data_IF_031885009758
#
_entry.id   IF_031885009758
#
_cell.length_a   1.000
_cell.length_b   1.000
_cell.length_c   1.000
_cell.angle_alpha   90.00
_cell.angle_beta   90.00
_cell.angle_gamma   90.00
#
_symmetry.space_group_name_H-M   'P 1'
#
loop_
_entity.id
_entity.type
_entity.pdbx_description
1 polymer ?
#
# COMPACT_ATOMS: atom_id res chain seq x y z
N UNK A 1 -16.72 17.14 -30.98
CA UNK A 1 -17.77 17.80 -30.08
C UNK A 1 -17.41 16.39 -29.15
N UNK A 2 -18.81 15.62 -29.45
CA UNK A 2 -19.12 14.26 -28.58
C UNK A 2 -17.82 13.37 -27.66
N UNK A 3 -17.03 13.00 -28.85
CA UNK A 3 -16.15 11.99 -28.63
C UNK A 3 -14.81 12.73 -27.80
N UNK A 4 -14.59 14.20 -27.84
CA UNK A 4 -13.64 14.75 -26.83
C UNK A 4 -14.69 15.41 -25.66
N UNK A 5 -16.02 15.23 -25.29
CA UNK A 5 -16.23 15.53 -24.60
C UNK A 5 -16.56 14.05 -23.71
N UNK A 6 -16.50 12.90 -24.26
CA UNK A 6 -16.56 11.15 -23.58
C UNK A 6 -14.84 11.25 -23.55
N UNK A 7 -14.25 11.51 -24.36
CA UNK A 7 -13.31 10.90 -23.57
C UNK A 7 -12.60 11.66 -22.25
N UNK A 8 -13.25 13.47 -22.15
CA UNK A 8 -12.89 14.43 -21.18
C UNK A 8 -14.00 13.71 -20.01
N UNK A 9 -15.03 12.81 -19.87
CA UNK A 9 -16.25 12.35 -19.45
C UNK A 9 -15.52 10.91 -18.40
N UNK A 10 -14.74 10.45 -19.38
CA UNK A 10 -13.69 9.32 -18.89
C UNK A 10 -12.65 9.69 -17.93
N UNK A 11 -11.76 10.63 -18.63
CA UNK A 11 -10.58 11.20 -17.80
C UNK A 11 -11.52 11.62 -16.12
N UNK A 12 -12.54 12.28 -15.99
CA UNK A 12 -13.15 12.25 -14.81
C UNK A 12 -13.82 11.32 -14.21
N UNK A 13 -13.88 10.05 -14.38
CA UNK A 13 -13.95 8.85 -13.43
C UNK A 13 -13.24 9.23 -11.92
N UNK A 14 -13.64 9.39 -11.16
CA UNK A 14 -13.10 9.50 -10.02
C UNK A 14 -12.06 8.33 -9.64
N UNK A 15 -12.14 6.92 -9.88
CA UNK A 15 -11.05 5.96 -10.08
C UNK A 15 -10.35 5.78 -11.00
N UNK A 16 -10.63 6.59 -12.02
CA UNK A 16 -9.45 6.81 -13.14
C UNK A 16 -8.37 7.93 -12.85
N UNK A 17 -8.67 9.08 -12.29
CA UNK A 17 -8.26 10.17 -11.85
C UNK A 17 -6.91 10.50 -11.28
N UNK A 18 -6.87 9.42 -9.82
CA UNK A 18 -5.72 9.40 -9.51
C UNK A 18 -4.67 8.68 -9.91
N UNK A 19 -4.26 8.08 -10.86
CA UNK A 19 -3.73 7.28 -11.84
C UNK A 19 -3.32 8.27 -12.87
N UNK A 20 -4.24 9.24 -13.48
CA UNK A 20 -3.69 9.65 -14.74
C UNK A 20 -2.77 10.26 -14.26
N UNK A 21 -3.24 11.34 -12.95
CA UNK A 21 -2.32 12.34 -11.74
C UNK A 21 -1.09 11.40 -11.24
N UNK A 22 -1.10 10.66 -11.17
CA UNK A 22 0.52 9.90 -10.41
C UNK A 22 1.21 9.70 -12.07
N UNK A 23 0.68 9.08 -13.35
CA UNK A 23 1.78 9.30 -14.34
C UNK A 23 2.29 10.63 -15.11
N UNK A 24 1.58 11.35 -14.77
CA UNK A 24 1.58 12.96 -15.28
C UNK A 24 2.72 13.46 -14.55
N UNK A 25 2.49 13.25 -13.09
CA UNK A 25 3.53 13.67 -11.72
C UNK A 25 4.67 13.41 -12.00
N UNK A 26 4.48 11.65 -12.28
CA UNK A 26 5.82 11.28 -12.56
C UNK A 26 6.74 11.51 -13.71
N UNK A 27 5.98 12.07 -14.84
CA UNK A 27 6.39 12.09 -16.28
C UNK A 27 6.80 13.61 -16.00
N UNK A 28 6.72 14.34 -15.69
CA UNK A 28 6.94 15.74 -14.89
C UNK A 28 7.68 16.16 -14.46
N UNK A 29 7.62 15.25 -13.52
CA UNK A 29 8.96 15.24 -12.07
C UNK A 29 10.35 14.59 -13.03
N UNK A 30 10.18 13.41 -13.73
CA UNK A 30 11.24 13.33 -14.46
C UNK A 30 11.97 14.05 -15.70
N UNK A 31 10.93 15.00 -16.38
CA UNK A 31 11.45 15.54 -17.40
C UNK A 31 11.81 16.75 -16.19
N UNK A 32 11.71 17.11 -15.24
CA UNK A 32 12.12 18.02 -14.66
C UNK A 32 13.99 17.62 -14.36
N UNK A 33 13.85 16.56 -14.03
CA UNK A 33 15.43 15.88 -14.02
C UNK A 33 16.32 15.72 -15.58
N UNK A 34 15.87 16.01 -16.43
CA UNK A 34 16.32 15.85 -17.68
C UNK A 34 16.55 17.18 -18.00
N UNK A 35 15.94 18.50 -17.65
CA UNK A 35 16.10 19.44 -17.79
C UNK A 35 17.17 20.24 -17.01
N UNK A 36 17.26 20.09 -15.66
CA UNK A 36 18.16 20.40 -14.66
C UNK A 36 19.48 19.77 -14.56
N UNK A 37 19.62 18.61 -15.19
CA UNK A 37 20.79 17.44 -14.97
C UNK A 37 21.10 16.89 -16.11
N UNK A 38 22.13 17.05 -17.16
CA UNK A 38 22.75 16.60 -17.88
C UNK A 38 22.91 15.26 -17.65
N UNK A 39 22.66 14.21 -18.91
CA UNK A 39 22.56 12.90 -18.63
C UNK A 39 21.54 12.06 -18.18
N UNK A 40 20.53 12.72 -17.26
CA UNK A 40 19.42 12.08 -16.32
C UNK A 40 18.53 11.67 -17.37
N UNK A 41 18.26 12.20 -18.72
CA UNK A 41 17.33 11.62 -19.56
C UNK A 41 18.10 10.46 -20.31
N UNK A 42 18.44 9.31 -19.49
CA UNK A 42 19.33 8.24 -19.93
C UNK A 42 18.54 6.94 -20.15
N UNK A 43 18.52 6.00 -20.47
CA UNK A 43 18.05 4.74 -20.61
C UNK A 43 18.35 4.00 -19.28
N UNK A 44 19.66 4.48 -19.36
CA UNK A 44 20.24 3.80 -18.39
C UNK A 44 19.96 4.00 -16.81
N UNK A 45 19.82 5.41 -16.72
CA UNK A 45 19.38 6.19 -15.45
C UNK A 45 17.49 5.61 -15.08
N UNK A 46 16.66 5.67 -15.71
CA UNK A 46 15.88 4.46 -16.23
C UNK A 46 15.67 3.58 -15.81
N UNK A 47 16.46 2.59 -16.12
CA UNK A 47 16.59 1.19 -16.10
C UNK A 47 17.40 0.94 -14.62
N UNK A 48 18.34 1.73 -13.52
CA UNK A 48 19.17 1.59 -12.84
C UNK A 48 17.96 1.83 -11.70
N UNK A 49 16.82 3.09 -12.28
CA UNK A 49 15.86 3.29 -11.47
C UNK A 49 14.93 2.40 -10.80
N UNK A 50 14.68 1.16 -12.08
CA UNK A 50 13.74 -0.20 -11.40
C UNK A 50 14.99 -0.95 -10.74
N UNK A 51 15.77 -1.26 -10.68
CA UNK A 51 17.19 -1.73 -10.52
C UNK A 51 16.58 -1.78 -8.51
N UNK A 52 17.26 -0.50 -8.59
CA UNK A 52 17.32 0.11 -7.42
C UNK A 52 16.01 -0.13 -6.37
N UNK A 53 14.93 -0.18 -7.17
CA UNK A 53 13.17 -0.08 -6.28
C UNK A 53 12.50 -0.74 -6.49
N UNK A 54 12.88 -2.54 -6.79
CA UNK A 54 12.29 -3.16 -7.74
C UNK A 54 12.03 -4.60 -6.36
N UNK A 55 12.73 -3.92 -5.21
CA UNK A 55 12.58 -4.75 -4.02
C UNK A 55 11.08 -4.05 -3.28
N UNK A 56 11.18 -2.80 -3.15
CA UNK A 56 9.84 -1.91 -2.97
C UNK A 56 8.58 -1.84 -3.82
N UNK A 57 8.99 -2.20 -5.09
CA UNK A 57 8.09 -2.21 -5.76
C UNK A 57 7.16 -3.37 -5.45
N UNK A 58 7.69 -4.83 -5.39
CA UNK A 58 6.95 -5.68 -4.33
C UNK A 58 6.35 -5.75 -3.26
N UNK A 59 7.13 -4.86 -2.21
CA UNK A 59 6.58 -4.61 -1.08
C UNK A 59 5.12 -3.97 -1.35
N UNK A 60 5.35 -2.55 -1.93
CA UNK A 60 3.90 -1.81 -2.33
C UNK A 60 2.94 -2.49 -3.50
N UNK A 61 3.37 -3.30 -4.12
CA UNK A 61 2.29 -4.48 -4.41
C UNK A 61 1.20 -5.30 -3.73
N UNK A 62 2.18 -5.68 -2.42
CA UNK A 62 1.39 -6.41 -1.26
C UNK A 62 0.48 -5.63 -0.20
N UNK A 63 0.83 -4.46 -0.42
CA UNK A 63 0.26 -2.83 0.57
C UNK A 63 -0.40 -2.17 -0.24
N UNK A 64 -0.60 -2.81 -1.41
CA UNK A 64 -1.90 -1.69 -2.72
C UNK A 64 -2.77 -3.02 -1.82
N UNK A 65 -2.83 -4.46 -1.76
CA UNK A 65 -4.31 -4.96 -1.60
C UNK A 65 -4.28 -5.01 0.01
N UNK A 66 -3.96 -4.83 0.91
CA UNK A 66 -3.61 -4.17 1.71
C UNK A 66 -4.52 -3.16 2.42
N UNK A 67 -4.56 -1.85 1.80
CA UNK A 67 -5.12 -0.48 1.13
C UNK A 67 -6.17 -0.79 0.93
N UNK A 68 -6.38 -1.41 -0.12
CA UNK A 68 -7.58 -1.72 -1.08
C UNK A 68 -8.86 -2.72 -0.01
N UNK A 69 -8.39 -3.23 0.69
CA UNK A 69 -8.89 -3.52 1.53
C UNK A 69 -9.57 -3.18 3.00
N UNK A 70 -9.19 -1.63 3.15
CA UNK A 70 -8.69 -0.72 4.06
C UNK A 70 -8.59 -0.95 5.40
N UNK A 71 -7.09 -1.81 5.32
CA UNK A 71 -6.44 -2.07 6.12
C UNK A 71 -5.08 -1.01 5.91
N UNK A 72 -4.24 -1.56 6.99
CA UNK A 72 -2.59 -1.01 7.07
C UNK A 72 -1.59 -2.09 7.40
N UNK A 73 -0.49 -2.21 6.94
CA UNK A 73 0.29 -3.19 7.54
C UNK A 73 1.52 -2.67 7.55
N UNK A 74 1.88 -2.23 8.98
CA UNK A 74 3.41 -1.81 9.31
C UNK A 74 4.50 -2.91 9.69
N UNK A 75 4.60 -4.14 9.19
CA UNK A 75 5.12 -5.00 9.76
C UNK A 75 6.00 -5.18 8.76
N UNK A 76 5.54 -4.90 7.20
CA UNK A 76 6.43 -5.23 5.76
C UNK A 76 7.91 -4.72 6.01
N UNK A 77 8.13 -3.73 6.08
CA UNK A 77 9.47 -3.77 6.27
C UNK A 77 10.38 -4.37 7.26
N UNK A 78 9.74 -4.76 8.27
CA UNK A 78 10.42 -5.95 9.65
C UNK A 78 10.28 -7.60 9.18
N UNK A 79 9.55 -7.50 8.19
CA UNK A 79 9.33 -8.63 7.42
C UNK A 79 10.35 -9.28 6.38
N UNK A 80 10.70 -7.85 5.53
CA UNK A 80 11.79 -7.95 4.94
C UNK A 80 12.90 -8.55 5.55
N UNK A 81 13.27 -7.27 6.44
CA UNK A 81 14.60 -7.56 7.31
C UNK A 81 14.96 -9.01 7.85
N UNK A 82 13.98 -9.42 8.42
CA UNK A 82 13.78 -10.64 8.80
C UNK A 82 13.82 -11.79 7.75
N UNK A 83 13.12 -12.01 6.42
CA UNK A 83 13.75 -12.42 5.53
C UNK A 83 14.98 -12.69 5.23
N UNK A 84 15.69 -11.27 5.25
CA UNK A 84 17.35 -10.91 4.59
C UNK A 84 18.23 -11.89 5.81
N UNK A 85 17.90 -11.77 6.98
CA UNK A 85 18.40 -12.70 7.89
C UNK A 85 18.75 -13.77 7.49
N UNK A 86 17.23 -14.36 7.60
CA UNK A 86 16.81 -15.59 7.63
C UNK A 86 17.78 -16.40 6.32
N UNK A 87 17.73 -15.62 5.03
CA UNK A 87 18.15 -16.23 4.01
C UNK A 87 19.95 -16.05 4.26
N UNK A 88 20.51 -15.21 4.86
CA UNK A 88 22.09 -14.93 5.47
C UNK A 88 22.63 -16.52 6.07
N UNK A 89 21.73 -16.47 7.30
CA UNK A 89 21.65 -17.42 7.79
C UNK A 89 21.99 -18.81 7.36
N UNK A 90 20.82 -19.32 6.59
CA UNK A 90 20.46 -20.69 6.28
C UNK A 90 21.55 -20.18 4.86
N UNK A 91 21.80 -19.73 4.32
CA UNK A 91 23.25 -19.32 3.10
C UNK A 91 24.38 -19.65 3.88
N UNK A 92 24.75 -19.16 4.83
CA UNK A 92 26.43 -18.84 5.32
C UNK A 92 26.61 -19.90 6.99
N UNK A 93 26.00 -20.14 7.53
CA UNK A 93 25.95 -21.26 8.75
C UNK A 93 25.38 -22.12 8.79
N UNK A 94 24.01 -22.87 7.46
CA UNK A 94 23.37 -23.94 7.44
C UNK A 94 24.21 -24.09 5.81
N UNK A 95 24.57 -23.56 5.03
CA UNK A 95 25.05 -24.00 3.31
C UNK A 95 23.72 -24.77 3.16
N UNK A 96 22.77 -24.26 3.61
CA UNK A 96 21.39 -24.62 2.33
C UNK A 96 21.48 -24.08 0.96
N UNK A 97 21.20 -25.12 0.29
CA UNK A 97 21.10 -24.49 -1.19
C UNK A 97 19.70 -23.23 -1.14
N UNK A 98 19.87 -22.41 -2.58
CA UNK A 98 18.70 -21.01 -2.43
C UNK A 98 17.84 -21.43 -3.12
N UNK A 99 17.54 -22.82 -3.71
CA UNK A 99 15.97 -23.71 -4.12
C UNK A 99 15.27 -24.14 -2.81
N UNK A 100 16.06 -24.34 -1.95
CA UNK A 100 15.26 -24.71 -0.14
C UNK A 100 15.43 -23.48 0.41
N UNK A 101 15.97 -22.51 0.14
CA UNK A 101 16.17 -21.19 1.15
C UNK A 101 15.10 -20.35 0.56
N UNK A 102 14.47 -20.14 -0.52
CA UNK A 102 13.43 -19.19 -1.15
C UNK A 102 12.13 -19.90 -0.83
N UNK A 103 11.81 -20.90 -1.23
CA UNK A 103 10.68 -21.36 -0.82
C UNK A 103 10.42 -21.22 1.30
N UNK A 104 11.36 -21.63 2.04
CA UNK A 104 11.58 -21.46 3.23
C UNK A 104 10.94 -19.92 3.51
N UNK A 105 11.86 -19.02 3.46
CA UNK A 105 11.25 -17.54 3.48
C UNK A 105 10.20 -17.27 3.44
N UNK A 106 9.61 -17.49 2.33
CA UNK A 106 8.86 -17.24 1.25
C UNK A 106 7.38 -17.72 1.94
N UNK A 107 7.66 -18.83 2.57
CA UNK A 107 6.21 -19.74 3.49
C UNK A 107 6.40 -19.12 4.92
N UNK A 108 7.56 -18.64 5.42
CA UNK A 108 7.47 -17.92 6.70
C UNK A 108 7.15 -16.69 6.71
N UNK A 109 7.30 -15.51 5.72
CA UNK A 109 6.38 -14.33 5.35
C UNK A 109 4.92 -14.66 5.28
N UNK A 110 4.79 -15.61 4.32
CA UNK A 110 3.23 -16.00 4.38
C UNK A 110 2.49 -15.97 5.30
N UNK A 111 2.85 -16.99 6.28
CA UNK A 111 2.33 -17.49 6.90
C UNK A 111 2.51 -16.31 8.72
N UNK A 112 3.32 -15.59 8.35
CA UNK A 112 3.55 -14.13 9.38
C UNK A 112 2.51 -12.95 9.17
N UNK A 113 2.02 -13.31 7.74
CA UNK A 113 1.21 -12.48 7.66
C UNK A 113 -0.31 -13.10 7.34
N UNK A 114 -0.28 -14.22 7.43
CA UNK A 114 -1.77 -14.79 7.70
C UNK A 114 -2.05 -15.23 8.91
N UNK A 115 -1.16 -15.01 9.83
CA UNK A 115 -1.34 -14.75 11.37
C UNK A 115 -2.13 -13.76 11.57
N UNK A 116 -1.26 -12.56 11.12
CA UNK A 116 -1.49 -10.68 11.70
C UNK A 116 -3.47 -11.04 11.16
N UNK A 117 -3.31 -11.35 9.54
CA UNK A 117 -4.71 -11.61 9.12
C UNK A 117 -5.96 -12.05 9.94
N UNK A 118 -5.53 -13.22 10.85
CA UNK A 118 -6.55 -14.22 11.38
C UNK A 118 -6.67 -13.61 12.84
N UNK A 119 -5.54 -12.97 13.22
CA UNK A 119 -5.79 -11.55 14.42
C UNK A 119 -6.77 -10.68 14.26
N UNK A 120 -6.40 -10.03 12.99
CA UNK A 120 -7.30 -8.93 13.14
C UNK A 120 -8.71 -9.60 12.76
N UNK A 121 -8.83 -10.45 12.07
CA UNK A 121 -10.47 -10.78 11.27
C UNK A 121 -11.07 -11.59 12.81
N UNK A 122 -10.26 -12.18 13.74
CA UNK A 122 -10.97 -13.26 14.46
C UNK A 122 -11.34 -12.59 15.40
N UNK A 123 -10.08 -11.62 16.43
CA UNK A 123 -10.07 -10.57 17.28
C UNK A 123 -10.34 -9.44 17.38
N UNK A 124 -11.50 -9.07 15.80
CA UNK A 124 -11.67 -8.50 15.66
C UNK A 124 -10.75 -6.86 15.92
N UNK A 125 -9.37 -6.60 15.96
CA UNK A 125 -8.64 -6.12 15.89
C UNK A 125 -8.28 -4.83 15.54
N UNK A 126 -7.88 -3.73 15.32
CA UNK A 126 -7.52 -2.71 14.60
C UNK A 126 -6.27 -3.23 13.86
N UNK A 127 -6.34 -3.59 12.38
CA UNK A 127 -4.69 -3.64 11.70
C UNK A 127 -3.68 -2.87 12.02
N UNK A 128 -3.54 -1.80 12.38
CA UNK A 128 -2.63 -0.98 12.65
C UNK A 128 -1.74 -1.29 13.91
N UNK A 129 -2.57 -2.14 14.76
CA UNK A 129 -2.25 -2.69 15.90
C UNK A 129 -1.56 -3.94 16.17
N UNK A 130 -2.23 -4.63 15.08
CA UNK A 130 -1.61 -6.21 15.01
C UNK A 130 -0.14 -5.54 13.73
N UNK A 131 -0.31 -5.01 13.47
CA UNK A 131 0.84 -4.89 12.26
C UNK A 131 1.84 -3.85 12.71
N UNK A 132 1.81 -3.29 13.87
CA UNK A 132 2.58 -2.65 14.75
C UNK A 132 3.31 -3.73 15.58
N UNK A 133 2.35 -4.54 16.20
CA UNK A 133 2.97 -5.21 17.18
C UNK A 133 3.67 -6.36 16.14
N UNK A 134 3.38 -7.09 15.25
CA UNK A 134 3.91 -7.55 14.50
C UNK A 134 5.29 -6.98 13.83
N UNK A 135 5.27 -5.82 13.46
CA UNK A 135 6.76 -5.02 13.07
C UNK A 135 7.57 -5.23 14.13
N UNK A 136 7.18 -5.15 15.78
CA UNK A 136 8.31 -5.34 16.49
C UNK A 136 8.82 -6.60 16.84
N UNK A 137 8.01 -7.65 16.38
CA UNK A 137 8.03 -8.76 17.09
C UNK A 137 9.09 -9.27 15.97
N UNK A 138 8.73 -9.44 14.46
CA UNK A 138 9.95 -9.48 13.24
C UNK A 138 11.03 -9.16 13.71
N UNK A 139 10.87 -7.70 13.82
CA UNK A 139 12.40 -6.80 14.19
C UNK A 139 13.41 -7.46 15.59
N UNK A 140 12.83 -7.79 16.83
CA UNK A 140 12.88 -8.14 18.08
C UNK A 140 13.34 -9.70 17.59
N UNK A 141 12.83 -9.93 16.65
CA UNK A 141 13.61 -11.83 16.19
C UNK A 141 15.09 -11.72 15.19
N UNK A 142 14.74 -10.39 14.74
CA UNK A 142 15.66 -10.42 13.56
C UNK A 142 17.17 -10.09 14.56
N UNK A 143 16.94 -9.34 15.78
CA UNK A 143 18.01 -9.11 17.01
C UNK A 143 18.50 -10.49 17.57
N UNK A 144 17.64 -11.53 17.76
CA UNK A 144 17.82 -12.59 18.58
C UNK A 144 18.64 -13.58 17.44
N UNK A 145 18.43 -13.49 16.23
CA UNK A 145 19.08 -14.12 15.38
C UNK A 145 20.69 -13.88 15.50
N UNK A 146 20.63 -12.49 15.11
CA UNK A 146 21.80 -11.90 15.20
C UNK A 146 21.77 -10.28 15.13
N UNK A 147 23.20 -9.45 15.74
CA UNK A 147 22.92 -8.22 16.45
C UNK A 147 24.10 -7.69 14.81
N UNK A 148 24.89 -8.60 13.71
CA UNK A 148 25.78 -7.94 13.17
C UNK A 148 25.02 -8.34 11.77
N UNK A 149 25.48 -7.49 10.74
CA UNK A 149 25.29 -7.73 9.37
C UNK A 149 26.41 -9.09 9.05
N UNK A 150 25.35 -10.56 8.16
CA UNK A 150 26.10 -11.58 7.56
C UNK A 150 26.13 -11.75 5.56
N UNK A 151 27.33 -11.15 5.62
CA UNK A 151 27.78 -11.39 3.91
C UNK A 151 27.40 -12.62 3.61
N UNK A 152 27.15 -12.21 2.54
CA UNK A 152 26.74 -13.66 2.12
C UNK A 152 27.04 -13.90 0.47
N UNK A 153 28.13 -14.95 0.70
CA UNK A 153 29.27 -15.13 -0.08
C UNK A 153 28.55 -17.11 -1.26
N UNK A 154 27.76 -17.02 -0.95
CA UNK A 154 27.29 -18.45 -2.01
C UNK A 154 27.34 -18.00 -3.20
N UNK A 155 28.14 -18.44 -4.35
CA UNK A 155 27.75 -18.34 -5.76
C UNK A 155 26.95 -18.48 -6.22
N UNK A 156 25.75 -18.91 -5.88
CA UNK A 156 24.56 -19.06 -6.55
C UNK A 156 23.68 -17.81 -6.16
N UNK A 157 23.68 -17.28 -4.84
CA UNK A 157 23.12 -15.82 -4.77
C UNK A 157 24.19 -14.82 -5.51
N UNK A 158 25.03 -14.77 -5.78
CA UNK A 158 25.87 -13.68 -6.08
C UNK A 158 25.81 -14.02 -8.13
N UNK A 159 25.49 -15.46 -8.32
CA UNK A 159 25.19 -15.43 -10.43
C UNK A 159 23.98 -15.05 -10.07
N UNK A 160 22.91 -15.09 -9.35
CA UNK A 160 21.52 -13.95 -9.42
C UNK A 160 21.88 -13.02 -9.05
N UNK A 161 22.35 -12.49 -8.66
CA UNK A 161 22.76 -10.97 -8.09
C UNK A 161 23.17 -10.60 -9.46
N UNK A 162 24.27 -11.22 -10.16
CA UNK A 162 24.92 -10.89 -10.83
C UNK A 162 24.22 -10.56 -12.50
N UNK A 163 23.26 -11.50 -12.03
CA UNK A 163 22.16 -12.00 -14.27
C UNK A 163 22.06 -10.38 -14.26
N UNK A 164 22.55 -10.39 -15.67
CA UNK A 164 22.19 -8.90 -16.12
C UNK A 164 21.37 -9.72 -17.92
N UNK A 165 20.24 -9.15 -18.19
CA UNK A 165 19.51 -9.27 -19.91
C UNK A 165 19.55 -7.93 -20.89
N UNK A 166 20.22 -7.81 -21.55
CA UNK A 166 20.35 -7.24 -22.63
C UNK A 166 19.34 -6.94 -22.89
N UNK A 167 18.75 -5.42 -22.85
CA UNK A 167 17.69 -5.46 -24.22
C UNK A 167 17.67 -4.42 -25.04
N UNK A 168 19.57 -4.16 -25.16
CA UNK A 168 19.85 -3.57 -26.72
C UNK A 168 20.25 -2.19 -26.03
N UNK A 169 18.92 -1.43 -25.47
CA UNK A 169 19.06 -0.33 -24.97
C UNK A 169 19.62 0.06 -23.23
N UNK A 170 19.56 -1.08 -22.55
CA UNK A 170 20.35 -1.22 -21.64
C UNK A 170 20.38 -2.81 -20.71
N UNK A 171 20.39 -3.05 -19.91
CA UNK A 171 20.47 -4.47 -18.89
C UNK A 171 19.31 -4.57 -17.71
N UNK A 172 18.59 -5.43 -17.99
CA UNK A 172 17.57 -5.79 -16.91
C UNK A 172 18.54 -6.66 -15.83
N UNK A 173 17.83 -6.11 -14.80
CA UNK A 173 18.44 -7.65 -13.28
C UNK A 173 17.49 -8.59 -13.52
N UNK A 174 17.73 -9.44 -12.16
CA UNK A 174 17.01 -10.72 -12.10
C UNK A 174 15.67 -10.18 -11.16
N UNK A 175 16.41 -9.09 -10.25
CA UNK A 175 15.57 -8.06 -9.04
C UNK A 175 14.24 -7.40 -10.16
N UNK A 176 14.38 -6.51 -11.18
CA UNK A 176 13.47 -6.02 -11.93
C UNK A 176 12.51 -6.84 -12.63
N UNK A 177 13.16 -7.99 -13.37
CA UNK A 177 12.12 -9.49 -13.68
C UNK A 177 11.09 -9.90 -12.60
N UNK A 178 11.95 -10.01 -11.57
CA UNK A 178 10.89 -10.76 -10.55
C UNK A 178 9.79 -9.58 -9.81
N UNK A 179 10.36 -8.44 -10.23
CA UNK A 179 9.57 -7.56 -9.49
C UNK A 179 8.13 -7.28 -10.49
N UNK A 180 8.43 -7.38 -12.01
CA UNK A 180 7.41 -7.24 -13.10
C UNK A 180 6.40 -8.49 -13.52
N UNK A 181 7.00 -9.79 -12.98
CA UNK A 181 6.68 -10.88 -12.70
C UNK A 181 5.69 -10.88 -11.63
N UNK A 182 5.92 -10.12 -10.30
CA UNK A 182 5.00 -9.75 -9.17
C UNK A 182 3.73 -9.06 -9.77
N UNK A 183 4.51 -7.96 -10.65
CA UNK A 183 2.85 -6.88 -10.60
C UNK A 183 2.46 -7.78 -11.58
N UNK A 184 2.38 -8.39 -12.78
CA UNK A 184 2.22 -8.85 -13.54
C UNK A 184 0.69 -9.69 -12.95
N UNK A 185 1.28 -10.53 -12.07
CA UNK A 185 0.52 -11.33 -11.74
C UNK A 185 -0.20 -11.08 -10.29
N UNK A 186 0.08 -9.98 -9.96
CA UNK A 186 -0.80 -9.10 -8.91
C UNK A 186 -1.90 -8.31 -9.68
N UNK A 187 -1.92 -7.91 -11.29
CA UNK A 187 -2.59 -7.33 -12.04
C UNK A 187 -4.06 -8.48 -12.00
N UNK A 188 -3.40 -9.64 -12.43
CA UNK A 188 -4.35 -10.97 -12.72
C UNK A 188 -4.61 -11.10 -11.65
N UNK A 189 -4.37 -11.27 -10.41
CA UNK A 189 -5.24 -11.60 -9.06
C UNK A 189 -6.13 -10.35 -8.44
N UNK A 190 -6.09 -9.28 -8.91
CA UNK A 190 -6.73 -8.05 -8.97
C UNK A 190 -8.09 -8.23 -9.65
N UNK A 191 -7.86 -8.01 -11.16
CA UNK A 191 -8.71 -7.89 -11.52
C UNK A 191 -9.21 -9.39 -12.32
N UNK A 192 -8.99 -10.28 -12.31
CA UNK A 192 -9.59 -11.41 -12.95
C UNK A 192 -10.01 -12.85 -12.03
N UNK A 193 -9.59 -12.20 -10.97
CA UNK A 193 -9.61 -13.33 -9.71
C UNK A 193 -10.74 -13.18 -8.95
N UNK A 194 -11.65 -14.42 -7.99
CA UNK A 194 -12.55 -13.93 -7.58
C UNK A 194 -11.88 -13.42 -6.09
N UNK A 195 -10.72 -13.89 -5.63
CA UNK A 195 -9.78 -13.04 -4.40
C UNK A 195 -10.10 -11.69 -4.68
N UNK A 196 -9.62 -11.13 -5.60
CA UNK A 196 -9.35 -9.69 -6.04
C UNK A 196 -11.00 -8.99 -5.81
N UNK A 197 -11.86 -9.40 -6.62
CA UNK A 197 -13.11 -8.55 -6.32
C UNK A 197 -13.64 -9.36 -5.30
N UNK A 198 -13.53 -9.64 -4.57
CA UNK A 198 -13.68 -9.35 -2.87
C UNK A 198 -12.81 -8.64 -2.19
N UNK A 199 -11.39 -8.21 -2.45
CA UNK A 199 -10.70 -7.55 -1.31
C UNK A 199 -11.13 -6.17 -1.93
N UNK A 200 -11.77 -5.46 -3.16
CA UNK A 200 -12.50 -4.31 -3.74
C UNK A 200 -13.61 -4.00 -2.71
N UNK A 201 -14.26 -5.44 -2.86
CA UNK A 201 -15.81 -4.89 -2.60
C UNK A 201 -15.69 -4.97 -0.83
N UNK A 202 -14.69 -5.91 0.02
CA UNK A 202 -14.41 -5.22 1.16
C UNK A 202 -14.11 -4.40 1.80
N UNK A 203 -12.76 -3.62 1.31
CA UNK A 203 -12.58 -2.34 0.72
C UNK A 203 -13.81 -1.00 0.69
N UNK A 204 -14.64 -1.25 0.24
CA UNK A 204 -15.90 -0.20 -0.29
C UNK A 204 -16.55 -0.43 1.13
N UNK A 205 -17.20 -1.05 1.76
CA UNK A 205 -18.21 -1.83 2.85
C UNK A 205 -18.18 -3.17 3.41
N UNK A 206 -17.40 -3.22 3.97
CA UNK A 206 -16.97 -4.69 4.74
C UNK A 206 -18.67 -5.20 5.73
N UNK A 207 -19.52 -4.66 5.94
CA UNK A 207 -20.13 -5.04 6.79
C UNK A 207 -21.38 -5.40 5.56
N UNK A 208 -21.84 -4.47 4.15
CA UNK A 208 -22.43 -4.60 2.95
C UNK A 208 -21.94 -6.16 2.34
N UNK A 209 -20.55 -6.25 2.20
CA UNK A 209 -19.77 -7.68 1.73
C UNK A 209 -20.26 -8.84 2.43
N UNK A 210 -20.49 -8.74 3.52
CA UNK A 210 -20.72 -9.61 4.44
C UNK A 210 -22.14 -9.75 4.76
N UNK A 211 -23.23 -9.31 4.52
CA UNK A 211 -24.51 -9.46 3.97
C UNK A 211 -24.46 -9.89 2.35
N UNK A 212 -24.22 -9.40 1.40
CA UNK A 212 -23.61 -10.10 0.30
C UNK A 212 -23.17 -11.74 -0.15
N UNK A 213 -23.02 -12.10 1.62
CA UNK A 213 -22.25 -13.06 1.66
C UNK A 213 -20.64 -13.14 0.99
N UNK A 214 -20.37 -12.83 0.98
CA UNK A 214 -18.34 -12.62 0.63
C UNK A 214 -17.78 -13.39 1.48
N UNK A 215 -16.85 -14.20 1.65
CA UNK A 215 -16.16 -14.56 2.58
C UNK A 215 -15.15 -13.66 3.23
N UNK A 216 -15.88 -12.65 3.67
CA UNK A 216 -14.91 -11.59 4.60
C UNK A 216 -13.79 -12.24 5.43
N UNK A 217 -13.81 -13.48 5.62
CA UNK A 217 -12.77 -14.07 6.74
C UNK A 217 -11.56 -14.31 5.75
N UNK A 218 -11.60 -15.33 4.89
CA UNK A 218 -10.99 -15.99 4.05
C UNK A 218 -10.12 -14.68 3.42
N UNK A 219 -10.86 -13.65 2.84
CA UNK A 219 -10.56 -12.64 2.24
C UNK A 219 -9.36 -11.91 2.88
N UNK A 220 -9.93 -11.49 4.09
CA UNK A 220 -8.66 -10.57 4.73
C UNK A 220 -7.75 -10.95 5.34
N UNK A 221 -7.63 -12.66 5.61
CA UNK A 221 -6.23 -13.07 5.84
C UNK A 221 -5.52 -13.49 4.86
N UNK A 222 -6.08 -13.90 3.42
CA UNK A 222 -5.47 -13.80 2.21
C UNK A 222 -4.81 -12.73 2.07
N UNK A 223 -5.31 -12.00 2.17
CA UNK A 223 -4.57 -10.06 1.71
C UNK A 223 -3.71 -9.91 2.63
N UNK A 224 -3.60 -10.01 4.16
CA UNK A 224 -2.18 -10.42 4.94
C UNK A 224 -1.23 -11.33 4.64
N UNK A 225 -1.62 -12.46 4.22
CA UNK A 225 -1.00 -13.75 3.53
C UNK A 225 0.20 -13.02 2.59
N UNK A 226 -0.80 -12.72 1.36
CA UNK A 226 -0.94 -12.20 0.48
C UNK A 226 0.94 -10.41 0.74
N UNK A 227 0.40 -9.80 1.57
CA UNK A 227 1.17 -9.17 1.93
C UNK A 227 2.79 -9.11 2.36
N UNK A 228 2.45 -10.42 3.38
CA UNK A 228 3.23 -10.97 3.81
C UNK A 228 4.24 -11.71 2.95
N UNK A 229 3.72 -12.89 1.87
CA UNK A 229 4.19 -12.95 0.54
C UNK A 229 5.10 -11.90 -0.03
N UNK A 230 4.52 -11.07 -0.38
CA UNK A 230 5.16 -10.10 -1.12
C UNK A 230 6.34 -9.10 -0.23
N UNK A 231 6.30 -9.65 1.25
CA UNK A 231 6.97 -8.43 1.98
C UNK A 231 8.58 -9.85 1.82
N UNK A 232 8.53 -10.87 2.17
CA UNK A 232 9.25 -11.78 1.89
C UNK A 232 9.96 -11.83 0.12
N UNK A 233 9.14 -11.65 -0.37
CA UNK A 233 9.76 -11.87 -1.75
C UNK A 233 10.33 -10.72 -2.02
N UNK A 234 9.60 -9.49 -1.72
CA UNK A 234 11.13 -8.16 -1.65
C UNK A 234 11.92 -8.34 -1.15
N UNK A 235 12.39 -8.82 0.52
CA UNK A 235 13.47 -9.67 1.15
C UNK A 235 14.17 -10.41 0.13
N UNK A 236 14.16 -11.35 -0.23
CA UNK A 236 14.66 -11.95 -1.32
C UNK A 236 15.56 -11.70 -2.45
N UNK A 237 14.98 -10.26 -3.28
CA UNK A 237 15.13 -9.59 -4.00
C UNK A 237 15.91 -8.18 -3.21
N UNK A 238 15.59 -7.89 -2.10
CA UNK A 238 16.49 -7.08 -1.27
C UNK A 238 18.09 -7.66 -1.00
N UNK A 239 18.10 -9.17 -0.65
CA UNK A 239 19.40 -9.70 -0.57
C UNK A 239 20.22 -10.02 -1.71
N UNK A 240 18.98 -10.05 -2.68
CA UNK A 240 20.14 -10.49 -3.80
C UNK A 240 20.64 -9.17 -4.65
N UNK A 241 20.09 -7.97 -3.91
CA UNK A 241 20.63 -6.87 -4.02
C UNK A 241 22.14 -6.31 -3.53
N UNK A 242 21.94 -6.37 -2.07
CA UNK A 242 22.80 -6.35 -1.50
C UNK A 242 23.50 -7.51 -1.10
N UNK A 243 23.64 -8.53 -1.22
CA UNK A 243 24.08 -9.57 -1.07
C UNK A 243 24.67 -9.69 0.76
N UNK A 244 23.91 -9.14 1.68
CA UNK A 244 23.84 -9.23 2.94
C UNK A 244 22.67 -9.70 3.60
N UNK A 245 22.44 -9.90 4.96
CA UNK A 245 21.39 -9.67 5.81
C UNK A 245 21.56 -9.07 6.74
N UNK A 246 20.92 -7.96 7.36
CA UNK A 246 20.70 -7.15 8.64
C UNK A 246 19.55 -6.75 9.30
N UNK A 247 19.39 -6.57 10.59
CA UNK A 247 18.28 -6.59 11.03
C UNK A 247 17.95 -5.20 11.23
N UNK A 248 18.61 -4.14 10.47
CA UNK A 248 17.90 -2.79 10.18
C UNK A 248 18.04 -2.79 8.91
N UNK A 249 17.68 -3.55 8.04
CA UNK A 249 17.24 -3.43 7.19
C UNK A 249 15.80 -2.91 6.66
N UNK A 250 15.16 -2.57 5.50
CA UNK A 250 14.00 -1.88 5.21
C UNK A 250 13.69 -1.22 6.84
N UNK A 251 14.54 -0.73 7.60
CA UNK A 251 14.07 0.75 7.98
C UNK A 251 13.11 1.89 7.82
N UNK A 252 11.45 1.80 8.09
CA UNK A 252 10.82 3.06 7.37
C UNK A 252 10.05 2.64 5.93
N UNK A 253 10.64 1.35 5.60
CA UNK A 253 10.07 0.79 3.96
C UNK A 253 8.96 0.74 3.97
N UNK A 254 7.86 0.43 5.72
CA UNK A 254 6.77 0.37 5.42
C UNK A 254 6.18 1.46 5.06
N UNK A 255 6.60 3.10 5.71
CA UNK A 255 6.43 4.11 5.28
C UNK A 255 6.58 4.24 3.83
N UNK A 256 7.50 3.95 3.36
CA UNK A 256 7.91 4.23 1.97
C UNK A 256 7.06 3.75 0.87
N UNK A 257 6.58 2.27 1.27
CA UNK A 257 5.34 1.60 0.86
C UNK A 257 4.43 1.55 0.72
N UNK A 258 3.75 2.75 1.94
CA UNK A 258 2.31 3.13 2.08
C UNK A 258 2.17 4.50 1.55
N UNK A 259 3.56 5.41 1.30
CA UNK A 259 3.54 6.66 0.42
C UNK A 259 3.28 6.30 -1.01
N UNK A 260 4.48 5.53 -1.41
CA UNK A 260 4.54 4.67 -3.00
C UNK A 260 2.59 4.36 -3.68
N UNK A 261 2.31 3.72 -2.47
CA UNK A 261 0.70 3.04 -2.98
C UNK A 261 -0.52 3.74 -3.22
N UNK A 262 -0.21 4.77 -1.97
CA UNK A 262 -1.49 6.20 -2.15
C UNK A 262 -0.98 7.17 -3.23
N UNK A 263 0.32 7.57 -3.39
CA UNK A 263 0.85 8.50 -4.78
C UNK A 263 0.83 8.05 -5.72
N UNK A 264 0.47 6.41 -5.43
CA UNK A 264 -0.09 5.48 -6.84
C UNK A 264 -1.39 5.65 -7.19
N UNK A 265 -1.75 6.12 -6.22
CA UNK A 265 -3.49 6.59 -6.43
C UNK A 265 -4.57 5.64 -6.00
N UNK A 266 -3.96 4.74 -4.38
CA UNK A 266 -4.54 4.05 -3.92
C UNK A 266 -5.33 4.68 -2.46
N UNK A 267 -6.38 4.32 -2.21
CA UNK A 267 -7.37 5.51 -1.10
C UNK A 267 -7.31 4.75 0.43
N UNK A 268 -6.34 5.69 1.13
CA UNK A 268 -6.64 5.35 2.50
C UNK A 268 -7.66 4.06 3.23
N UNK A 269 -9.06 5.14 2.29
CA UNK A 269 -10.34 4.53 2.97
C UNK A 269 -10.94 3.34 2.68
N UNK A 270 -10.11 2.88 1.35
CA UNK A 270 -10.23 1.69 0.68
C UNK A 270 -11.28 1.69 -0.28
N UNK A 271 -11.17 0.47 -0.98
CA UNK A 271 -11.86 0.04 -1.84
C UNK A 271 -11.85 0.44 -3.67
N UNK A 272 -11.34 1.69 -3.31
CA UNK A 272 -10.00 2.20 -4.87
C UNK A 272 -8.74 1.75 -4.80
N UNK A 273 -8.80 1.68 -5.79
CA UNK A 273 -6.79 1.88 -6.12
C UNK A 273 -6.45 0.88 -7.53
N UNK A 274 -5.41 0.85 -8.24
CA UNK A 274 -4.90 -0.48 -9.02
C UNK A 274 -3.89 -0.67 -8.70
N UNK A 275 -3.23 -1.87 -9.08
CA UNK A 275 -1.91 -2.33 -8.35
C UNK A 275 -0.91 -1.92 -9.36
N UNK A 276 -1.04 -1.84 -10.98
CA UNK A 276 -0.24 -0.67 -11.99
C UNK A 276 0.15 0.56 -10.88
N UNK A 277 -0.88 1.67 -10.34
CA UNK A 277 -0.22 2.78 -9.87
C UNK A 277 0.84 2.71 -8.79
N UNK A 278 1.08 1.37 -8.47
CA UNK A 278 2.27 1.03 -7.73
C UNK A 278 3.59 0.93 -8.62
N UNK A 279 3.30 0.92 -9.08
CA UNK A 279 4.82 0.70 -10.25
C UNK A 279 5.09 2.12 -10.19
N UNK A 280 4.33 3.49 -10.72
CA UNK A 280 4.32 5.06 -10.98
C UNK A 280 4.28 5.34 -9.21
N UNK A 281 4.11 5.28 -8.62
CA UNK A 281 3.97 6.01 -6.95
C UNK A 281 5.80 5.29 -6.53
N UNK A 282 6.11 4.20 -6.90
CA UNK A 282 7.62 3.62 -6.68
C UNK A 282 8.45 4.45 -7.50
N UNK A 283 7.88 4.76 -8.80
CA UNK A 283 9.20 5.14 -9.51
C UNK A 283 9.39 7.05 -9.70
N UNK A 284 8.01 7.13 -8.85
CA UNK A 284 8.13 8.53 -8.32
C UNK A 284 9.09 8.76 -7.07
N UNK A 285 8.60 7.74 -5.92
CA UNK A 285 9.44 8.10 -5.10
C UNK A 285 11.40 7.68 -5.53
N UNK A 286 12.01 7.17 -6.34
CA UNK A 286 12.75 6.84 -7.00
C UNK A 286 13.47 7.72 -7.86
N UNK A 287 12.62 8.22 -8.46
CA UNK A 287 13.03 9.38 -9.42
C UNK A 287 13.08 10.63 -8.90
N UNK A 288 12.75 10.94 -7.16
CA UNK A 288 13.24 11.76 -5.96
C UNK A 288 14.37 11.81 -5.63
N UNK A 289 14.77 10.29 -5.18
CA UNK A 289 16.18 9.58 -4.74
C UNK A 289 17.13 9.97 -5.49
N UNK A 290 16.73 9.79 -7.33
CA UNK A 290 17.74 9.51 -7.91
C UNK A 290 18.24 11.53 -8.17
N UNK A 291 17.13 12.25 -8.32
CA UNK A 291 17.35 13.86 -8.37
C UNK A 291 18.03 14.53 -7.52
N UNK A 292 18.22 13.89 -5.99
CA UNK A 292 18.59 14.04 -4.96
C UNK A 292 20.28 13.84 -5.20
N UNK A 293 20.65 13.05 -5.67
CA UNK A 293 22.06 12.40 -6.02
C UNK A 293 22.70 12.54 -6.67
N UNK A 294 21.76 13.22 -8.16
CA UNK A 294 22.53 14.08 -9.25
C UNK A 294 22.76 15.42 -8.62
N UNK A 295 21.92 15.88 -7.69
CA UNK A 295 22.30 17.15 -7.41
C UNK A 295 23.64 17.13 -6.90
N UNK A 296 23.79 15.94 -6.00
CA UNK A 296 24.79 16.18 -5.13
C UNK A 296 25.44 16.73 -3.90
N UNK A 297 24.64 17.82 -3.67
CA UNK A 297 24.59 18.72 -2.79
C UNK A 297 23.94 18.51 -1.72
N UNK A 298 22.80 17.95 -1.49
CA UNK A 298 21.60 17.71 -0.89
C UNK A 298 22.04 16.41 -0.03
N UNK A 299 21.76 16.42 1.68
CA UNK A 299 21.75 15.07 2.14
C UNK A 299 20.47 14.23 1.59
N UNK A 300 20.55 12.72 1.87
CA UNK A 300 19.78 11.75 1.78
C UNK A 300 18.43 12.14 2.66
N UNK A 301 18.68 13.21 3.68
CA UNK A 301 17.52 13.55 4.65
C UNK A 301 16.38 14.10 3.76
N UNK A 302 16.72 15.27 3.17
CA UNK A 302 15.75 16.07 1.88
C UNK A 302 14.77 14.71 1.05
N UNK A 303 15.46 14.18 0.86
CA UNK A 303 14.50 12.70 0.25
C UNK A 303 13.15 12.67 1.01
N UNK A 304 13.46 12.40 2.58
CA UNK A 304 12.42 12.06 3.25
C UNK A 304 11.58 13.28 3.57
N UNK A 305 11.87 14.23 3.25
CA UNK A 305 11.11 15.41 3.60
C UNK A 305 10.64 16.03 2.32
N UNK A 306 10.80 15.64 1.64
CA UNK A 306 10.19 15.52 0.14
C UNK A 306 8.79 14.67 0.18
N UNK A 307 9.66 13.16 0.33
CA UNK A 307 8.35 12.33 0.00
C UNK A 307 7.03 12.66 1.25
N UNK A 308 7.51 12.95 2.45
CA UNK A 308 6.71 13.43 3.06
C UNK A 308 5.47 14.66 2.58
N UNK A 309 6.17 15.74 2.47
CA UNK A 309 5.46 16.72 1.38
C UNK A 309 4.74 16.29 0.70
N UNK A 310 4.92 15.72 -0.43
CA UNK A 310 4.10 14.94 -1.43
C UNK A 310 3.71 14.20 -1.12
N UNK A 311 3.18 13.22 -0.26
CA UNK A 311 2.26 12.85 0.29
C UNK A 311 1.12 13.07 0.97
N UNK A 312 1.69 14.53 1.66
CA UNK A 312 0.44 15.42 2.51
C UNK A 312 -0.13 15.93 1.32
N UNK A 313 0.51 16.72 -0.35
CA UNK A 313 0.00 17.38 -1.23
C UNK A 313 -1.05 16.21 -1.63
N UNK A 314 -0.70 15.32 -1.88
CA UNK A 314 -1.58 13.78 -2.52
C UNK A 314 -2.50 13.98 -2.00
N UNK A 315 -2.80 13.74 -0.30
CA UNK A 315 -3.85 13.31 0.65
C UNK A 315 -4.52 14.76 0.57
N UNK A 316 -3.90 16.22 0.48
CA UNK A 316 -5.00 16.77 0.79
C UNK A 316 -5.48 17.33 -0.95
N UNK A 317 -5.03 16.95 -1.92
CA UNK A 317 -5.86 16.64 -3.07
C UNK A 317 -6.93 15.52 -3.02
N UNK A 318 -6.22 14.49 -2.96
CA UNK A 318 -7.70 13.13 -2.76
C UNK A 318 -9.02 13.89 -1.67
N UNK A 319 -8.74 14.33 -0.81
CA UNK A 319 -9.80 15.11 0.17
C UNK A 319 -10.58 16.38 -0.92
N UNK A 320 -10.02 16.91 -1.51
CA UNK A 320 -10.71 17.86 -1.67
C UNK A 320 -11.45 17.44 -3.23
N UNK A 321 -10.96 16.40 -4.16
CA UNK A 321 -11.47 15.64 -5.08
C UNK A 321 -12.84 14.92 -4.53
N UNK A 322 -12.72 14.45 -3.68
CA UNK A 322 -13.70 13.69 -2.88
C UNK A 322 -14.75 14.29 -2.08
N UNK A 323 -14.97 15.96 -1.75
CA UNK A 323 -15.44 16.42 -1.54
C UNK A 323 -16.05 17.18 -2.33
N UNK A 324 -15.91 17.59 -3.61
CA UNK A 324 -16.31 18.01 -4.49
C UNK A 324 -16.98 17.09 -5.70
N UNK A 325 -16.66 15.83 -5.62
CA UNK A 325 -17.62 14.84 -6.04
C UNK A 325 -18.75 14.95 -5.24
N UNK A 326 -18.75 15.19 -3.93
CA UNK A 326 -20.10 15.05 -3.12
C UNK A 326 -21.24 16.17 -3.36
N UNK A 327 -20.37 17.44 -3.70
CA UNK A 327 -21.12 18.76 -4.02
C UNK A 327 -21.95 18.81 -5.20
N UNK A 328 -21.23 17.55 -5.91
CA UNK A 328 -22.07 18.11 -7.54
C UNK A 328 -23.21 16.95 -7.59
N UNK A 329 -23.12 16.00 -6.72
CA UNK A 329 -24.23 15.36 -6.77
C UNK A 329 -25.52 15.37 -5.82
N UNK A 330 -25.86 16.97 -5.53
CA UNK A 330 -27.13 16.97 -5.11
C UNK A 330 -27.72 17.45 -6.47
N UNK A 331 -28.97 16.43 -7.26
CA UNK A 331 -29.91 17.81 -8.11
C UNK A 331 -30.53 18.60 -6.92
N UNK A 332 -30.53 19.90 -7.82
CA UNK A 332 -31.82 20.75 -6.42
C UNK A 332 -32.70 20.38 -6.53
N UNK A 333 -33.20 19.65 -5.58
CA UNK A 333 -34.43 19.41 -4.92
C UNK A 333 -35.33 20.57 -4.51
N UNK A 334 -35.73 21.61 -5.26
CA UNK A 334 -36.43 22.86 -5.16
C UNK A 334 -37.72 22.05 -3.60
N UNK A 335 -37.34 22.74 -2.43
CA UNK A 335 -38.53 22.49 -1.36
C UNK A 335 -39.63 23.32 -2.09
N UNK A 336 -40.55 23.03 -2.84
CA UNK A 336 -41.68 23.57 -2.86
C UNK A 336 -42.97 22.66 -3.11
N UNK A 337 -43.87 22.26 -2.46
CA UNK A 337 -45.09 21.65 -2.42
C UNK A 337 -45.09 20.01 -1.49
N UNK A 338 -45.74 19.76 -0.76
CA UNK A 338 -47.59 19.60 -0.44
C UNK A 338 -47.31 19.97 0.90
N UNK A 339 -48.02 21.09 1.46
CA UNK A 339 -48.55 21.06 2.98
C UNK A 339 -50.00 22.26 2.76
N UNK A 340 -50.81 22.01 2.11
CA UNK A 340 -52.33 22.69 2.02
C UNK A 340 -53.35 21.66 2.22
N UNK A 341 -54.80 21.17 2.89
CA UNK A 341 -55.18 20.66 3.38
C UNK A 341 -55.52 19.44 3.69
N UNK A 342 -56.00 18.93 4.52
CA UNK A 342 -57.30 19.92 5.03
C UNK A 342 -58.14 18.70 5.99
N UNK A 343 -57.85 19.08 7.64
CA UNK A 343 -58.91 18.59 8.02
C UNK A 343 -59.21 19.38 9.53
N UNK A 344 -60.41 20.02 9.67
CA UNK A 344 -61.26 20.88 10.29
C UNK A 344 -61.54 20.08 11.36
N UNK A 345 -60.99 19.94 12.40
CA UNK A 345 -62.52 20.83 13.94
C UNK A 345 -63.44 19.19 14.41
N UNK A 346 -62.97 19.20 15.65
CA UNK A 346 -63.76 19.76 16.84
C UNK A 346 -63.16 20.05 17.96
N UNK A 347 -64.25 21.08 18.64
CA UNK A 347 -64.10 21.52 20.20
C UNK A 347 -63.78 21.08 20.84
N UNK A 348 -63.56 21.97 22.18
CA UNK A 348 -63.67 21.78 23.45
C UNK A 348 -62.84 21.03 24.32
N UNK A 349 -62.66 22.16 25.46
CA UNK A 349 -62.27 21.12 26.69
C UNK A 349 -62.95 21.02 27.94
N UNK A 350 -62.26 21.15 29.16
CA UNK A 350 -61.39 21.81 29.99
C UNK A 350 -60.89 20.69 30.76
N UNK A 351 -59.89 20.95 31.78
CA UNK A 351 -59.60 21.46 32.69
C UNK A 351 -59.61 20.12 34.12
N UNK A 352 -58.64 19.64 34.67
CA UNK A 352 -58.56 20.00 35.93
C UNK A 352 -56.70 19.30 36.17
N UNK A 353 -55.59 19.87 36.59
CA UNK A 353 -55.45 19.87 38.25
C UNK A 353 -55.55 18.71 38.96
N UNK A 354 -53.97 18.33 39.24
CA UNK A 354 -53.43 17.72 40.56
C UNK A 354 -51.86 17.59 40.41
N UNK A 355 -51.62 18.21 41.68
CA UNK A 355 -50.07 18.16 42.39
C UNK A 355 -50.08 17.38 43.25
N UNK A 356 -48.61 16.59 43.30
CA UNK A 356 -47.87 15.78 44.44
C UNK A 356 -46.48 15.81 43.60
N UNK A 357 -45.49 16.51 43.88
CA UNK A 357 -44.96 17.22 45.19
C UNK A 357 -44.34 16.00 45.84
N UNK A 358 -42.77 16.05 45.97
CA UNK A 358 -41.67 15.27 47.00
C UNK A 358 -41.33 13.92 46.73
N UNK A 359 -39.89 13.57 46.36
CA UNK A 359 -38.56 14.37 46.86
C UNK A 359 -37.52 13.71 46.38
N UNK A 360 -36.14 14.52 46.98
CA UNK A 360 -34.83 14.40 46.34
C UNK A 360 -34.37 12.93 47.23
N UNK A 361 -33.15 12.44 46.40
CA UNK A 361 -32.03 11.62 47.06
C UNK A 361 -31.63 11.30 48.28
N UNK A 362 -30.49 11.42 48.51
CA UNK A 362 -28.91 10.33 48.06
C UNK A 362 -28.50 9.47 48.44
N UNK A 363 -27.47 8.59 47.75
CA UNK A 363 -26.28 8.18 48.05
C UNK A 363 -26.16 6.96 49.00
N UNK A 364 -25.26 5.76 48.71
CA UNK A 364 -24.41 4.91 49.59
C UNK A 364 -24.78 3.60 48.78
N UNK A 365 -23.27 2.42 48.49
CA UNK A 365 -22.35 2.88 49.10
C UNK A 365 -21.05 2.57 47.81
#
# INVERSE_FOLDING_TARGET
MRRILEAWAHIVDPRTLPIAVTILLFCALFGFGSVMYTGFFSWQVLLDLLVDNAFLLIVAIGMTFVIVSGGIDLSVGSVVALTTIVEAVLSEHLHWPVWVILPTVLLMGTVFGAVQGALIHFFRLQAFIVTLAGMFFARGLCFLITTQSITITDPTFQKISAFRLDIGVGSVTANVLIAFVTLLAAIYVAHFTRFGRNVYAIGGNARSALLMGLPVAHTRIGVYALSGFCSALGGAVFTFYVLSGYGLQGQGMELDAIAATVIGGTLLTGGVGYVIGSLFGVGILGTIQTLITFDGTLSSWWTRIVIGALLCAFCLLQRLIERHAKSVGRPGGTGAVVTAGRERGHADGPAASDSHVIGRAPEQA
#
